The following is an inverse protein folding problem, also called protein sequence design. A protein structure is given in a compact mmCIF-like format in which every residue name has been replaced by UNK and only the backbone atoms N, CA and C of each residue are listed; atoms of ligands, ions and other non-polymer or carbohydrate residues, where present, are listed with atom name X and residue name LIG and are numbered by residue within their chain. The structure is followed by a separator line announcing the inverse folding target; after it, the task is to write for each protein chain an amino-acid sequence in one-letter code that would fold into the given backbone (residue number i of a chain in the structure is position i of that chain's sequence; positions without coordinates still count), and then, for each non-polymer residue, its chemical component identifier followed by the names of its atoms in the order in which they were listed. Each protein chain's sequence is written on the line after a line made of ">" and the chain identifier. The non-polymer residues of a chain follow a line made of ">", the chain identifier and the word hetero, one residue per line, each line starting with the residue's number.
data_IF_786754735978
#
_entry.id   IF_786754735978
#
_cell.length_a   1.000
_cell.length_b   1.000
_cell.length_c   1.000
_cell.angle_alpha   90.00
_cell.angle_beta   90.00
_cell.angle_gamma   90.00
#
_symmetry.space_group_name_H-M   'P 1'
#
loop_
_entity.id
_entity.type
_entity.pdbx_description
1 polymer ?
#
# COMPACT_ATOMS: atom_id res chain seq x y z
N UNK A 1 -22.88 12.74 22.31
CA UNK A 1 -22.28 12.36 21.29
C UNK A 1 -21.04 11.23 21.58
N UNK A 2 -20.88 10.18 22.30
CA UNK A 2 -19.71 9.53 22.14
C UNK A 2 -18.93 9.09 20.87
N UNK A 3 -17.44 9.30 20.89
CA UNK A 3 -16.84 9.47 19.70
C UNK A 3 -16.54 8.20 19.77
N UNK A 4 -16.57 7.12 18.94
CA UNK A 4 -16.57 5.82 19.33
C UNK A 4 -14.41 5.80 19.18
N UNK A 5 -14.12 5.54 20.07
CA UNK A 5 -12.56 5.96 19.66
C UNK A 5 -11.81 4.68 19.06
N UNK A 6 -12.49 3.50 18.83
CA UNK A 6 -12.16 2.42 18.31
C UNK A 6 -12.88 1.94 16.73
N UNK A 7 -13.01 2.39 15.90
CA UNK A 7 -13.34 2.58 14.41
C UNK A 7 -12.31 2.19 13.83
N UNK A 8 -12.09 1.24 13.66
CA UNK A 8 -10.80 0.96 12.46
C UNK A 8 -11.20 1.61 11.11
N UNK A 9 -10.57 2.44 10.60
CA UNK A 9 -10.68 3.08 9.17
C UNK A 9 -9.52 2.69 7.80
N UNK A 10 -10.38 2.82 6.63
CA UNK A 10 -9.51 2.01 5.78
C UNK A 10 -9.99 3.31 4.75
N UNK A 11 -8.90 4.19 4.11
CA UNK A 11 -8.93 4.81 3.21
C UNK A 11 -8.09 4.25 1.82
N UNK A 12 -9.36 4.24 0.84
CA UNK A 12 -9.32 3.65 -0.42
C UNK A 12 -8.50 5.12 -1.39
N UNK A 13 -7.53 5.74 -1.62
CA UNK A 13 -6.74 6.34 -2.88
C UNK A 13 -6.75 6.06 -4.18
N UNK A 14 -7.64 5.63 -4.75
CA UNK A 14 -7.96 5.45 -6.17
C UNK A 14 -7.94 6.56 -7.28
N UNK A 15 -7.61 6.50 -8.47
CA UNK A 15 -7.42 7.24 -9.80
C UNK A 15 -6.34 6.25 -10.81
N UNK A 16 -6.70 6.81 -12.01
CA UNK A 16 -5.35 6.34 -13.16
C UNK A 16 -4.00 6.64 -12.79
N UNK A 17 -3.52 5.89 -13.84
CA UNK A 17 -2.00 5.97 -13.78
C UNK A 17 -1.64 6.88 -13.89
N UNK A 18 -0.66 7.80 -13.54
CA UNK A 18 0.30 9.31 -13.22
C UNK A 18 -0.84 10.00 -12.67
N UNK A 19 -2.08 9.79 -12.05
CA UNK A 19 -2.34 10.79 -11.30
C UNK A 19 -1.83 11.61 -9.91
N UNK A 20 -0.42 10.94 -9.84
CA UNK A 20 -0.09 11.98 -8.87
C UNK A 20 -0.21 10.92 -7.26
N UNK A 21 -0.94 9.58 -7.52
CA UNK A 21 -1.29 9.00 -6.16
C UNK A 21 -0.59 9.15 -5.18
N UNK A 22 1.04 8.78 -5.70
CA UNK A 22 1.41 8.18 -4.71
C UNK A 22 2.72 9.56 -4.20
N UNK A 23 2.40 10.28 -4.82
CA UNK A 23 3.18 11.93 -4.05
C UNK A 23 2.11 12.60 -3.07
N UNK A 24 0.58 12.25 -3.34
CA UNK A 24 0.22 12.71 -2.29
C UNK A 24 -0.09 11.30 -1.13
N UNK A 25 0.42 10.15 -1.08
CA UNK A 25 0.08 9.52 -0.27
C UNK A 25 1.49 9.78 0.70
N UNK A 26 2.44 10.18 -0.21
CA UNK A 26 3.79 10.84 0.28
C UNK A 26 3.41 11.89 1.18
N UNK A 27 2.19 13.19 0.83
CA UNK A 27 2.59 14.12 1.56
C UNK A 27 1.51 13.87 3.11
N UNK A 28 0.82 13.12 2.49
CA UNK A 28 0.04 12.99 3.39
C UNK A 28 0.62 11.87 5.06
N UNK A 29 1.82 11.30 4.20
CA UNK A 29 2.44 10.04 5.42
C UNK A 29 2.88 11.18 6.59
N UNK A 30 2.99 12.31 6.03
CA UNK A 30 4.15 13.15 6.85
C UNK A 30 3.24 13.90 7.65
N UNK A 31 2.06 14.28 7.71
CA UNK A 31 0.94 14.86 8.30
C UNK A 31 -0.06 13.95 9.10
N UNK A 32 -0.12 12.60 8.62
CA UNK A 32 -1.26 11.50 9.58
C UNK A 32 -0.39 10.11 9.90
N UNK A 33 -0.13 9.79 10.92
CA UNK A 33 0.24 8.36 11.04
C UNK A 33 -1.21 7.61 10.31
N UNK A 34 -0.49 6.83 9.26
CA UNK A 34 -1.07 5.79 8.76
C UNK A 34 -0.21 5.08 8.00
N UNK A 35 -0.47 3.71 7.61
CA UNK A 35 0.37 2.78 7.03
C UNK A 35 -0.20 2.19 5.39
N UNK A 36 0.94 2.19 4.50
CA UNK A 36 0.15 2.16 3.02
C UNK A 36 0.39 0.80 2.30
N UNK A 37 -1.16 0.58 1.93
CA UNK A 37 -0.77 -0.94 1.11
C UNK A 37 -1.00 -0.65 -0.69
N UNK A 38 0.24 -1.30 -1.02
CA UNK A 38 -0.34 -1.16 -2.50
C UNK A 38 -1.48 -1.67 -3.00
N UNK A 39 -2.30 -1.13 -4.11
CA UNK A 39 -3.09 -1.91 -4.60
C UNK A 39 -2.92 -1.99 -5.99
N UNK A 40 -1.83 -2.14 -6.63
CA UNK A 40 -1.37 -2.64 -8.19
C UNK A 40 -1.13 -3.72 -8.21
N UNK A 41 -1.18 -4.62 -9.28
CA UNK A 41 -0.91 -6.18 -9.39
C UNK A 41 0.53 -5.76 -10.20
N UNK A 42 1.34 -4.95 -10.57
CA UNK A 42 2.71 -5.18 -11.42
C UNK A 42 3.36 -4.90 -10.15
N UNK A 43 3.16 -3.62 -9.47
CA UNK A 43 4.02 -3.99 -8.42
C UNK A 43 4.32 -4.21 -7.60
N UNK A 44 3.91 -5.65 -7.30
CA UNK A 44 4.22 -6.73 -6.73
C UNK A 44 5.37 -7.82 -7.05
N UNK A 45 5.54 -7.42 -7.91
CA UNK A 45 7.10 -8.51 -8.78
C UNK A 45 8.31 -7.47 -8.15
N UNK A 46 9.28 -8.57 -8.38
CA UNK A 46 10.53 -8.17 -8.02
C UNK A 46 11.44 -7.81 -9.17
N UNK A 47 12.03 -6.67 -9.54
CA UNK A 47 12.49 -6.15 -9.83
C UNK A 47 12.63 -5.59 -11.17
N UNK A 48 10.84 -5.57 -11.35
CA UNK A 48 9.92 -4.72 -12.78
C UNK A 48 9.90 -3.47 -12.22
N UNK A 49 11.08 -2.43 -11.88
CA UNK A 49 10.80 -0.93 -11.32
C UNK A 49 10.05 -0.29 -12.43
N UNK A 50 11.03 -0.01 -13.64
CA UNK A 50 10.78 1.17 -15.02
C UNK A 50 9.47 0.38 -15.05
N UNK A 51 9.30 -0.47 -15.65
CA UNK A 51 7.93 -0.98 -16.56
C UNK A 51 6.60 -0.61 -15.45
N UNK A 52 6.58 -0.96 -14.03
CA UNK A 52 5.48 -0.73 -13.37
C UNK A 52 5.77 0.43 -12.67
N UNK A 53 6.62 1.74 -12.90
CA UNK A 53 6.36 2.73 -12.36
C UNK A 53 6.58 3.22 -10.76
N UNK A 54 7.48 1.65 -10.41
CA UNK A 54 7.56 1.37 -9.22
C UNK A 54 7.84 2.81 -8.45
N UNK A 55 7.73 3.12 -7.11
CA UNK A 55 8.29 4.17 -5.66
C UNK A 55 10.05 4.05 -5.64
N UNK A 56 10.58 4.54 -6.06
CA UNK A 56 11.93 4.39 -5.98
C UNK A 56 12.49 4.08 -3.87
N UNK A 57 13.29 3.33 -3.97
CA UNK A 57 14.03 2.84 -2.87
C UNK A 57 13.92 4.36 -1.75
N UNK A 58 14.34 5.52 -2.18
CA UNK A 58 14.15 6.62 -1.31
C UNK A 58 12.81 7.09 -1.27
N UNK A 59 12.20 6.78 -2.11
CA UNK A 59 10.67 7.33 -2.00
C UNK A 59 9.24 6.27 -0.67
N UNK A 60 10.21 5.18 -0.90
CA UNK A 60 9.62 3.91 -0.40
C UNK A 60 10.09 3.90 1.23
N UNK A 61 11.52 4.45 1.24
CA UNK A 61 11.80 4.96 2.70
C UNK A 61 11.31 6.05 3.56
N UNK A 62 10.59 6.84 3.16
CA UNK A 62 9.92 8.12 3.54
C UNK A 62 8.60 7.39 3.48
N UNK A 63 7.82 6.46 2.75
CA UNK A 63 6.35 6.32 3.17
C UNK A 63 6.48 4.43 2.22
N UNK A 64 6.81 3.35 3.31
CA UNK A 64 6.46 2.46 3.39
C UNK A 64 5.33 1.87 2.99
N UNK A 65 5.71 1.41 1.86
CA UNK A 65 4.27 0.43 1.15
C UNK A 65 4.55 -1.16 1.19
N UNK A 66 3.24 -1.55 1.78
CA UNK A 66 3.47 -3.25 2.00
C UNK A 66 3.30 -3.67 0.43
N UNK A 67 3.39 -4.71 0.33
CA UNK A 67 2.90 -5.78 -1.21
C UNK A 67 3.60 -5.09 -2.29
N UNK A 68 4.76 -4.24 -2.43
CA UNK A 68 5.48 -4.18 -3.33
C UNK A 68 6.67 -5.24 -3.02
N UNK A 69 7.10 -5.87 -4.23
CA UNK A 69 8.27 -6.63 -4.48
C UNK A 69 8.21 -8.02 -3.20
N UNK A 70 6.85 -8.58 -3.28
CA UNK A 70 6.61 -9.36 -2.56
C UNK A 70 6.93 -10.50 -3.50
N UNK A 71 6.54 -11.31 -4.67
CA UNK A 71 6.60 -11.72 -5.87
C UNK A 71 7.87 -12.11 -6.89
N UNK A 72 8.34 -13.37 -6.47
CA UNK A 72 9.29 -13.29 -8.17
C UNK A 72 8.36 -13.13 -9.75
N UNK A 73 8.59 -12.40 -10.75
CA UNK A 73 8.35 -11.98 -12.06
C UNK A 73 7.60 -13.17 -12.38
N UNK A 74 8.54 -14.40 -12.39
CA UNK A 74 7.79 -16.08 -12.69
C UNK A 74 6.73 -16.73 -11.95
N UNK A 75 6.22 -16.25 -10.67
CA UNK A 75 5.22 -17.10 -10.12
C UNK A 75 3.25 -15.94 -10.25
N UNK A 76 2.43 -16.89 -10.09
CA UNK A 76 1.41 -15.71 -10.47
C UNK A 76 0.48 -15.43 -9.23
N UNK A 77 0.18 -13.94 -9.58
CA UNK A 77 -0.75 -13.70 -8.48
C UNK A 77 -1.91 -13.16 -9.02
N UNK A 78 -3.05 -13.59 -8.16
CA UNK A 78 -4.50 -13.46 -8.25
C UNK A 78 -4.88 -12.55 -7.36
N UNK A 79 -6.25 -12.20 -7.53
CA UNK A 79 -6.97 -11.19 -6.93
C UNK A 79 -7.15 -11.69 -5.41
N UNK A 80 -7.76 -13.07 -5.43
CA UNK A 80 -7.77 -13.88 -4.28
C UNK A 80 -6.37 -14.28 -3.30
N UNK A 81 -5.28 -13.84 -4.19
CA UNK A 81 -4.41 -14.00 -3.32
C UNK A 81 -3.75 -12.68 -2.38
N UNK A 82 -4.11 -11.47 -3.61
CA UNK A 82 -4.10 -9.99 -2.92
C UNK A 82 -5.17 -10.17 -1.54
N UNK A 83 -6.72 -10.52 -1.80
CA UNK A 83 -7.86 -10.14 -0.91
C UNK A 83 -7.01 -10.88 0.39
N UNK A 84 -6.53 -11.83 0.20
CA UNK A 84 -6.08 -12.90 1.83
C UNK A 84 -4.55 -11.59 2.41
N UNK A 85 -3.95 -11.37 1.48
CA UNK A 85 -2.36 -10.74 2.39
C UNK A 85 -3.00 -9.72 2.63
N UNK A 86 -3.52 -8.67 2.00
CA UNK A 86 -4.03 -6.90 2.07
C UNK A 86 -5.05 -7.44 3.66
N UNK A 87 -5.70 -8.36 3.58
CA UNK A 87 -6.60 -8.54 4.83
C UNK A 87 -5.87 -9.08 6.25
N UNK A 88 -5.10 -9.79 5.84
CA UNK A 88 -3.94 -9.92 6.85
C UNK A 88 -3.29 -9.08 7.32
N UNK A 89 -2.43 -8.31 6.61
CA UNK A 89 -1.70 -6.89 6.21
C UNK A 89 -2.66 -5.65 7.38
N UNK A 90 -3.50 -5.67 6.97
CA UNK A 90 -4.99 -4.46 7.58
C UNK A 90 -4.76 -5.02 9.24
N UNK A 91 -5.01 -6.48 9.48
CA UNK A 91 -5.27 -6.77 10.53
C UNK A 91 -3.58 -6.49 11.19
N UNK A 92 -2.62 -6.61 11.03
CA UNK A 92 -1.77 -6.36 11.13
C UNK A 92 -1.28 -4.95 11.59
N UNK A 93 -1.57 -3.95 10.58
CA UNK A 93 -1.27 -2.28 10.59
C UNK A 93 -2.78 -1.98 12.08
N UNK A 94 -3.39 -2.76 12.16
CA UNK A 94 -4.87 -2.22 13.17
C UNK A 94 -4.05 -2.99 14.63
N UNK A 95 -3.83 -3.92 14.33
CA UNK A 95 -2.96 -4.87 16.01
C UNK A 95 -1.74 -3.70 16.63
N UNK A 96 -1.00 -2.88 15.83
CA UNK A 96 -0.43 -1.77 15.92
C UNK A 96 -0.96 -0.53 16.45
N UNK A 97 -2.14 -0.12 16.28
CA UNK A 97 -3.23 1.11 16.69
C UNK A 97 -3.13 2.40 16.05
N UNK A 98 -2.63 1.55 14.66
CA UNK A 98 -2.35 2.21 13.25
C UNK A 98 -3.92 2.08 12.08
#
# INVERSE_FOLDING_TARGET
>A
MSDNKNEKKIFCLMGPTAAGKTLLAAELAKRLPFDIISVDSAMIYRGMDIGTAKPTVLELKITPHYLIDIRDPSETYSAGKFHQEATTKIEEIFAKGR
#
